data_IF_990068824897
#
_entry.id   IF_990068824897
#
_cell.length_a   1.000
_cell.length_b   1.000
_cell.length_c   1.000
_cell.angle_alpha   90.00
_cell.angle_beta   90.00
_cell.angle_gamma   90.00
#
_symmetry.space_group_name_H-M   'P 1'
#
loop_
_entity.id
_entity.type
_entity.pdbx_description
1 polymer ?
#
# COMPACT_ATOMS: atom_id res chain seq x y z
N UNK A 1 -43.15 6.40 -44.20
CA UNK A 1 -41.74 6.33 -43.77
C UNK A 1 -41.19 7.81 -43.60
N UNK A 2 -41.48 8.33 -42.32
CA UNK A 2 -41.39 10.12 -42.25
C UNK A 2 -39.86 10.10 -41.99
N UNK A 3 -39.72 10.31 -43.09
CA UNK A 3 -37.82 11.69 -42.75
C UNK A 3 -38.34 12.54 -41.41
N UNK A 4 -37.38 12.16 -40.37
CA UNK A 4 -37.13 13.22 -39.38
C UNK A 4 -35.77 13.84 -40.06
N UNK A 5 -36.17 15.01 -40.41
CA UNK A 5 -34.88 15.94 -40.74
C UNK A 5 -34.29 16.97 -39.61
N UNK A 6 -33.28 16.53 -39.26
CA UNK A 6 -32.41 16.67 -38.21
C UNK A 6 -31.84 18.53 -38.34
N UNK A 7 -32.21 19.01 -39.68
CA UNK A 7 -32.34 20.20 -40.21
C UNK A 7 -32.08 21.46 -39.35
N UNK A 8 -31.84 21.45 -38.02
CA UNK A 8 -32.41 22.21 -37.08
C UNK A 8 -32.03 22.65 -36.40
N UNK A 9 -30.67 21.92 -35.59
CA UNK A 9 -30.45 21.95 -34.45
C UNK A 9 -28.86 22.91 -34.56
N UNK A 10 -29.12 24.28 -33.94
CA UNK A 10 -27.78 25.45 -34.32
C UNK A 10 -26.82 24.74 -33.67
N UNK A 11 -25.47 24.74 -34.68
CA UNK A 11 -23.95 24.06 -34.81
C UNK A 11 -23.74 24.85 -33.06
N UNK A 12 -24.03 25.65 -32.33
CA UNK A 12 -24.12 25.81 -30.96
C UNK A 12 -24.28 24.88 -30.16
N UNK A 13 -25.94 24.42 -30.31
CA UNK A 13 -26.48 23.70 -29.13
C UNK A 13 -25.41 21.92 -29.81
N UNK A 14 -25.28 21.59 -30.71
CA UNK A 14 -24.52 20.44 -30.96
C UNK A 14 -22.73 20.80 -30.15
N UNK A 15 -22.10 22.04 -30.54
CA UNK A 15 -20.98 22.26 -29.88
C UNK A 15 -21.08 22.01 -28.59
N UNK A 16 -21.90 22.96 -27.79
CA UNK A 16 -22.49 23.04 -26.36
C UNK A 16 -22.36 21.09 -25.69
N UNK A 17 -22.82 20.06 -26.58
CA UNK A 17 -22.81 18.95 -26.02
C UNK A 17 -21.46 18.61 -26.43
N UNK A 18 -20.83 18.21 -26.96
CA UNK A 18 -19.46 18.03 -27.35
C UNK A 18 -18.13 18.68 -26.50
N UNK A 19 -18.32 20.16 -25.73
CA UNK A 19 -17.97 20.26 -24.87
C UNK A 19 -18.07 19.42 -23.30
N UNK A 20 -19.04 19.18 -23.46
CA UNK A 20 -19.95 18.44 -22.09
C UNK A 20 -19.33 17.32 -22.17
N UNK A 21 -19.30 16.59 -23.34
CA UNK A 21 -18.41 14.97 -23.40
C UNK A 21 -17.44 15.45 -23.29
N UNK A 22 -16.32 16.15 -23.70
CA UNK A 22 -15.02 16.16 -23.60
C UNK A 22 -14.78 16.35 -22.19
N UNK A 23 -15.35 17.36 -21.29
CA UNK A 23 -14.82 17.75 -19.81
C UNK A 23 -15.33 16.74 -18.80
N UNK A 24 -16.31 16.04 -19.36
CA UNK A 24 -16.79 14.86 -18.57
C UNK A 24 -15.60 13.63 -18.67
N UNK A 25 -15.53 13.55 -19.89
CA UNK A 25 -14.55 12.09 -20.44
C UNK A 25 -13.40 12.50 -19.91
N UNK A 26 -12.50 13.44 -19.91
CA UNK A 26 -11.42 13.76 -19.01
C UNK A 26 -11.39 13.71 -18.07
N UNK A 27 -12.25 14.41 -17.08
CA UNK A 27 -12.72 14.42 -15.46
C UNK A 27 -13.10 12.68 -15.09
N UNK A 28 -13.83 11.82 -16.24
CA UNK A 28 -14.34 10.70 -15.62
C UNK A 28 -12.87 9.31 -15.48
N UNK A 29 -11.96 9.77 -16.92
CA UNK A 29 -10.74 9.41 -16.72
C UNK A 29 -10.35 9.01 -15.59
N UNK A 30 -9.75 10.36 -15.24
CA UNK A 30 -8.75 11.09 -14.31
C UNK A 30 -9.21 10.61 -12.85
N UNK A 31 -10.69 10.77 -12.69
CA UNK A 31 -10.95 10.21 -11.53
C UNK A 31 -11.44 8.86 -10.90
N UNK A 32 -11.27 8.03 -12.28
CA UNK A 32 -11.92 6.51 -12.04
C UNK A 32 -9.86 5.81 -11.65
N UNK A 33 -9.28 6.88 -12.57
CA UNK A 33 -7.50 5.97 -12.08
C UNK A 33 -7.00 6.31 -10.46
N UNK A 34 -7.61 7.80 -9.85
CA UNK A 34 -7.52 8.08 -9.06
C UNK A 34 -8.75 7.08 -7.71
N UNK A 35 -9.80 6.70 -7.88
CA UNK A 35 -10.80 6.19 -7.31
C UNK A 35 -10.39 4.05 -7.62
N UNK A 36 -9.85 4.12 -8.64
CA UNK A 36 -8.85 2.49 -8.49
C UNK A 36 -7.88 2.45 -7.68
N UNK A 37 -7.07 3.18 -7.54
CA UNK A 37 -5.70 3.31 -6.58
C UNK A 37 -6.28 3.68 -5.58
N UNK A 38 -6.97 3.80 -4.84
CA UNK A 38 -7.43 3.74 -3.22
C UNK A 38 -7.81 2.56 -3.30
N UNK A 39 -8.60 2.01 -4.07
CA UNK A 39 -9.30 0.57 -3.93
C UNK A 39 -7.93 -0.12 -3.71
N UNK A 40 -7.04 -0.26 -4.94
CA UNK A 40 -6.24 -1.23 -4.85
C UNK A 40 -5.55 -0.92 -3.18
N UNK A 41 -5.02 0.09 -2.76
CA UNK A 41 -4.27 0.40 -1.42
C UNK A 41 -5.05 -0.23 -0.74
N UNK A 42 -6.83 0.22 -0.54
CA UNK A 42 -7.19 -0.14 0.49
C UNK A 42 -6.95 -2.09 0.44
N UNK A 43 -7.34 -2.43 -0.68
CA UNK A 43 -6.65 -4.17 -0.95
C UNK A 43 -5.73 -4.73 -0.37
N UNK A 44 -4.69 -3.89 -1.04
CA UNK A 44 -3.74 -4.31 0.06
C UNK A 44 -3.24 -4.05 0.88
N UNK A 45 -3.85 -3.18 2.00
CA UNK A 45 -4.10 -3.14 3.49
C UNK A 45 -4.94 -4.11 4.11
N UNK A 46 -5.66 -4.62 3.57
CA UNK A 46 -6.66 -5.67 3.72
C UNK A 46 -5.93 -6.72 4.35
N UNK A 47 -4.79 -7.65 2.76
CA UNK A 47 -4.05 -8.57 2.73
C UNK A 47 -3.47 -8.26 3.60
N UNK A 48 -2.18 -7.29 3.63
CA UNK A 48 -1.06 -6.94 4.68
C UNK A 48 -1.47 -6.92 6.05
N UNK A 49 -3.23 -6.52 6.35
CA UNK A 49 -3.19 -6.77 7.38
C UNK A 49 -3.25 -8.14 8.30
N UNK A 50 -4.50 -8.64 7.30
CA UNK A 50 -4.47 -10.44 7.49
C UNK A 50 -3.17 -11.34 7.28
N UNK A 51 -2.38 -10.73 6.79
CA UNK A 51 -0.88 -11.39 6.99
C UNK A 51 -0.04 -11.20 8.16
N UNK A 52 -0.09 -9.88 8.69
CA UNK A 52 0.51 -9.84 10.17
C UNK A 52 -0.27 -10.09 11.37
N UNK A 53 -1.49 -10.16 10.93
CA UNK A 53 -2.15 -11.08 12.11
C UNK A 53 -2.18 -12.35 12.43
N UNK A 54 -1.54 -13.01 11.30
CA UNK A 54 -1.60 -14.40 11.33
C UNK A 54 0.02 -14.30 11.74
N UNK A 55 1.00 -13.80 11.19
CA UNK A 55 2.23 -14.14 12.18
C UNK A 55 2.38 -13.72 13.33
N UNK A 56 1.15 -12.51 14.28
CA UNK A 56 1.53 -12.12 15.30
C UNK A 56 0.84 -13.64 16.19
N UNK A 57 -0.14 -13.93 15.64
CA UNK A 57 -1.26 -15.16 16.23
C UNK A 57 -0.34 -16.41 16.37
N UNK A 58 0.97 -17.04 15.22
CA UNK A 58 1.76 -18.02 15.52
C UNK A 58 3.12 -17.48 16.18
N UNK A 59 3.21 -16.41 16.02
CA UNK A 59 4.36 -16.11 17.20
C UNK A 59 3.99 -15.88 18.76
N UNK A 60 2.65 -15.96 18.87
CA UNK A 60 1.73 -15.76 20.54
C UNK A 60 1.60 -17.31 20.70
N UNK A 61 1.36 -18.25 19.56
CA UNK A 61 1.04 -19.32 20.00
C UNK A 61 2.68 -20.76 19.90
N UNK A 62 3.27 -19.77 19.83
CA UNK A 62 4.45 -20.03 20.09
C UNK A 62 4.74 -21.75 18.99
N UNK A 63 4.08 -21.65 17.81
CA UNK A 63 3.67 -22.44 16.67
C UNK A 63 5.13 -22.61 15.80
N UNK A 64 5.58 -21.13 15.69
CA UNK A 64 7.10 -21.11 15.03
C UNK A 64 8.61 -22.31 15.60
N UNK A 65 8.58 -22.50 14.69
CA UNK A 65 9.80 -23.75 15.62
C UNK A 65 11.00 -23.65 14.45
N UNK A 66 11.27 -22.54 13.91
CA UNK A 66 12.28 -22.08 13.29
C UNK A 66 12.52 -20.51 12.70
N UNK A 67 13.35 -20.15 12.14
CA UNK A 67 13.66 -18.71 11.29
C UNK A 67 12.07 -19.08 10.05
N UNK A 68 11.23 -18.56 9.95
CA UNK A 68 10.26 -18.35 9.11
C UNK A 68 10.94 -17.05 7.96
N UNK A 69 10.70 -17.68 6.97
CA UNK A 69 10.54 -16.69 5.89
C UNK A 69 9.26 -16.67 4.87
N UNK A 70 9.29 -15.36 3.92
CA UNK A 70 8.03 -15.47 3.10
C UNK A 70 7.76 -16.55 2.07
N UNK A 71 9.01 -17.58 1.64
CA UNK A 71 8.97 -18.31 1.43
C UNK A 71 8.37 -19.67 2.10
N UNK A 72 8.13 -19.54 2.96
CA UNK A 72 7.42 -20.46 3.90
C UNK A 72 5.87 -19.84 3.78
N UNK A 73 5.46 -18.95 3.24
CA UNK A 73 4.07 -18.31 3.37
C UNK A 73 3.05 -19.66 3.33
N UNK A 74 3.10 -20.23 2.79
CA UNK A 74 2.04 -21.47 2.32
C UNK A 74 1.95 -22.23 3.49
N UNK A 75 3.28 -22.54 4.01
CA UNK A 75 3.29 -23.51 5.22
C UNK A 75 2.61 -23.05 6.10
N UNK A 76 2.35 -21.69 6.64
CA UNK A 76 1.79 -20.88 7.82
C UNK A 76 0.42 -20.68 7.22
N UNK A 77 0.00 -21.20 6.27
CA UNK A 77 -1.35 -20.88 5.63
C UNK A 77 -2.07 -19.55 4.88
N UNK A 78 -0.26 -18.72 4.52
CA UNK A 78 -0.72 -17.41 4.01
C UNK A 78 -1.02 -17.47 2.15
N UNK A 79 -1.98 -17.68 1.88
CA UNK A 79 -2.07 -17.43 0.26
C UNK A 79 -1.20 -16.53 0.10
N UNK A 80 0.02 -16.30 -0.90
CA UNK A 80 0.87 -15.47 -1.41
C UNK A 80 0.71 -15.98 -2.64
N UNK A 81 1.13 -15.25 -3.60
CA UNK A 81 1.72 -15.53 -4.94
C UNK A 81 3.36 -14.79 -4.69
N UNK A 82 4.07 -16.12 -4.61
CA UNK A 82 5.45 -15.52 -4.53
C UNK A 82 6.35 -14.83 -5.87
N UNK A 83 6.90 -13.89 -5.97
CA UNK A 83 7.98 -13.94 -6.86
C UNK A 83 9.02 -12.82 -6.45
N UNK A 84 10.01 -13.22 -7.31
CA UNK A 84 11.58 -12.73 -6.53
C UNK A 84 11.57 -11.85 -7.46
N UNK A 85 12.24 -10.77 -6.58
CA UNK A 85 12.01 -9.03 -6.53
C UNK A 85 13.66 -9.04 -6.67
N UNK A 86 14.24 -8.86 -7.80
CA UNK A 86 16.06 -8.33 -8.97
C UNK A 86 15.86 -7.35 -7.87
N UNK A 87 15.58 -6.14 -7.92
CA UNK A 87 16.17 -5.05 -6.80
C UNK A 87 16.44 -5.03 -5.52
N UNK A 88 15.90 -6.12 -4.97
CA UNK A 88 16.43 -6.64 -3.25
C UNK A 88 16.95 -7.97 -3.32
N UNK A 89 16.92 -8.67 -4.22
CA UNK A 89 17.65 -9.79 -4.60
C UNK A 89 16.97 -11.29 -2.97
N UNK A 90 15.48 -11.00 -3.02
CA UNK A 90 14.75 -12.03 -2.28
C UNK A 90 13.30 -11.92 -3.10
N UNK A 91 12.93 -12.95 -2.13
CA UNK A 91 11.40 -13.48 -2.26
C UNK A 91 10.12 -12.18 -2.10
N UNK A 92 9.67 -12.29 -2.42
CA UNK A 92 8.20 -11.34 -2.25
C UNK A 92 6.63 -11.82 -2.68
N UNK A 93 6.11 -11.67 -1.83
CA UNK A 93 4.38 -11.75 -1.75
C UNK A 93 3.79 -10.81 -2.76
N UNK A 94 3.38 -11.26 -3.63
CA UNK A 94 2.43 -9.99 -4.90
C UNK A 94 1.85 -9.17 -4.29
N UNK A 95 1.64 -8.05 -4.47
CA UNK A 95 0.38 -7.18 -4.16
C UNK A 95 -0.25 -6.15 -5.20
N UNK A 96 -1.77 -6.00 -4.84
CA UNK A 96 -1.83 -5.19 -5.59
C UNK A 96 -1.35 -3.93 -6.33
N UNK A 97 -0.18 -3.52 -5.17
CA UNK A 97 0.31 -2.53 -5.65
C UNK A 97 1.50 -3.01 -4.65
N UNK A 98 2.95 -2.98 -5.66
CA UNK A 98 3.86 -3.71 -4.68
C UNK A 98 4.19 -4.99 -4.22
N UNK A 99 4.39 -5.11 -3.34
CA UNK A 99 4.68 -7.02 -2.93
C UNK A 99 5.29 -6.48 -0.83
N UNK A 100 5.29 -7.43 -0.51
CA UNK A 100 5.60 -7.90 1.03
C UNK A 100 6.39 -8.41 1.64
N UNK A 101 7.66 -8.64 2.13
CA UNK A 101 7.78 -9.74 2.68
C UNK A 101 7.92 -9.77 4.28
N UNK A 102 8.34 -11.17 5.04
CA UNK A 102 8.15 -11.06 6.54
C UNK A 102 9.75 -12.24 6.60
N UNK A 103 10.21 -12.08 7.90
CA UNK A 103 11.06 -13.06 8.14
C UNK A 103 10.29 -12.72 10.05
N UNK A 104 10.67 -14.09 10.28
CA UNK A 104 10.54 -14.41 11.75
C UNK A 104 11.78 -15.12 12.21
N UNK A 105 12.82 -14.77 13.25
CA UNK A 105 13.89 -15.67 14.05
C UNK A 105 13.47 -15.98 15.00
N UNK A 106 14.19 -17.00 15.60
CA UNK A 106 13.80 -18.05 16.64
C UNK A 106 14.43 -16.73 17.75
N UNK A 107 15.15 -16.15 17.52
CA UNK A 107 16.22 -14.81 18.59
C UNK A 107 15.17 -14.03 18.97
N UNK A 108 13.99 -14.03 18.28
CA UNK A 108 13.04 -13.34 19.00
C UNK A 108 12.47 -11.76 18.32
N UNK A 109 13.41 -11.53 16.84
CA UNK A 109 13.52 -10.72 16.21
C UNK A 109 12.43 -10.94 14.78
N UNK A 110 11.13 -10.40 14.77
CA UNK A 110 10.42 -10.14 13.37
C UNK A 110 10.14 -9.45 13.17
N UNK A 111 9.90 -9.02 11.71
CA UNK A 111 10.27 -8.13 10.65
C UNK A 111 9.30 -8.36 9.73
N UNK A 112 8.32 -7.46 9.13
CA UNK A 112 7.58 -7.53 7.82
C UNK A 112 8.02 -6.47 6.92
N UNK A 113 7.97 -6.39 6.24
CA UNK A 113 8.49 -4.85 5.08
C UNK A 113 7.32 -4.99 4.24
N UNK A 114 7.09 -3.77 3.57
CA UNK A 114 6.07 -3.69 2.70
C UNK A 114 6.86 -2.87 1.77
N UNK A 115 6.99 -3.09 0.45
CA UNK A 115 7.51 -2.62 -1.01
C UNK A 115 6.34 -2.38 -1.99
N UNK A 116 6.15 -0.92 -1.77
CA UNK A 116 5.28 -0.33 -2.64
C UNK A 116 5.74 0.11 -3.76
N UNK A 117 4.78 -0.25 -5.28
CA UNK A 117 5.69 1.02 -6.03
C UNK A 117 5.68 1.97 -6.12
N UNK A 118 7.30 2.33 -6.38
CA UNK A 118 7.86 4.02 -6.43
C UNK A 118 6.16 5.04 -6.74
N UNK A 119 5.76 4.84 -7.72
CA UNK A 119 4.59 5.69 -8.56
C UNK A 119 3.61 6.07 -7.08
N UNK A 120 3.44 5.69 -6.29
CA UNK A 120 2.36 4.81 -4.67
C UNK A 120 2.77 5.17 -3.90
N UNK A 121 3.94 5.03 -3.50
CA UNK A 121 4.77 4.89 -2.56
C UNK A 121 4.19 5.81 -1.43
N UNK A 122 4.31 7.03 -1.40
CA UNK A 122 3.53 8.00 -0.81
C UNK A 122 2.13 8.12 -0.26
N UNK A 123 1.16 7.50 -1.33
CA UNK A 123 -0.25 7.24 -0.57
C UNK A 123 0.10 6.18 -0.18
N UNK A 124 0.57 5.22 0.01
CA UNK A 124 0.52 3.81 0.46
C UNK A 124 0.97 4.36 2.06
N UNK A 125 2.38 4.99 2.28
CA UNK A 125 2.52 5.17 3.20
C UNK A 125 1.42 5.69 3.98
N UNK A 126 1.12 6.77 3.71
CA UNK A 126 0.18 7.62 4.36
C UNK A 126 -1.05 6.74 4.51
N UNK A 127 -1.70 5.97 3.99
CA UNK A 127 -2.37 4.85 4.24
C UNK A 127 -2.65 3.78 5.13
N UNK A 128 -1.25 3.57 5.02
CA UNK A 128 -0.50 2.87 5.74
C UNK A 128 -1.06 3.49 7.78
N UNK A 129 -0.63 4.62 7.95
CA UNK A 129 -1.00 5.02 9.30
C UNK A 129 -2.20 5.56 9.07
N UNK A 130 -2.40 5.60 8.10
CA UNK A 130 -4.42 6.13 8.21
C UNK A 130 -5.27 4.91 8.82
N UNK A 131 -4.95 3.95 8.42
CA UNK A 131 -5.46 2.54 9.06
C UNK A 131 -5.24 2.17 10.12
N UNK A 132 -4.24 2.66 10.70
CA UNK A 132 -3.97 2.09 11.94
C UNK A 132 -3.66 1.08 12.55
N UNK A 133 -3.48 -0.13 11.55
CA UNK A 133 -2.99 -1.54 11.44
C UNK A 133 -1.72 -1.39 11.98
N UNK A 134 -0.78 -0.53 12.46
CA UNK A 134 0.81 -0.52 13.60
C UNK A 134 0.11 -0.42 15.00
N UNK A 135 -1.30 -0.27 15.08
CA UNK A 135 -1.98 -0.16 16.79
C UNK A 135 -2.23 -1.37 16.91
N UNK A 136 -2.07 -2.31 16.16
CA UNK A 136 -2.12 -3.93 16.51
C UNK A 136 -1.06 -4.43 16.88
N UNK A 137 0.33 -3.44 16.97
CA UNK A 137 1.68 -4.23 17.21
C UNK A 137 1.46 -4.07 18.95
N UNK A 138 1.86 -4.94 19.89
CA UNK A 138 2.64 -5.14 21.19
C UNK A 138 3.34 -4.21 21.44
N UNK A 139 3.71 -4.03 22.52
CA UNK A 139 4.15 -2.54 23.28
C UNK A 139 5.92 -2.32 22.96
N UNK A 140 6.28 -3.18 22.11
CA UNK A 140 7.75 -2.71 21.74
C UNK A 140 8.28 -2.40 20.02
N UNK A 141 6.87 -2.94 19.28
CA UNK A 141 7.00 -2.30 17.83
C UNK A 141 7.81 -0.81 17.34
N UNK A 142 8.40 -1.27 16.23
CA UNK A 142 9.25 -0.13 15.47
C UNK A 142 8.76 0.02 14.71
N UNK A 143 8.10 1.37 13.91
CA UNK A 143 8.50 1.32 12.62
C UNK A 143 9.21 2.31 11.88
N UNK A 144 9.92 1.68 10.52
CA UNK A 144 10.88 2.74 9.55
C UNK A 144 10.57 2.57 8.37
N UNK A 145 10.26 3.75 8.12
CA UNK A 145 10.28 3.48 6.30
C UNK A 145 11.83 4.47 5.95
N UNK A 146 12.24 3.44 5.13
CA UNK A 146 13.35 3.19 4.62
C UNK A 146 13.28 4.13 3.01
N UNK A 147 14.42 4.58 2.88
CA UNK A 147 14.51 5.03 1.39
C UNK A 147 16.10 5.28 1.01
N UNK A 148 16.46 5.20 -0.01
CA UNK A 148 18.22 5.90 -0.55
C UNK A 148 18.54 7.16 0.11
N UNK A 149 17.28 8.14 0.54
CA UNK A 149 17.93 9.38 0.76
C UNK A 149 17.61 10.01 2.17
N UNK A 150 16.82 9.04 2.82
CA UNK A 150 16.00 9.08 3.99
C UNK A 150 15.54 8.15 5.13
N UNK A 151 15.78 8.44 6.67
CA UNK A 151 15.29 7.07 7.25
C UNK A 151 14.69 7.63 8.17
N UNK A 152 13.07 7.66 8.13
CA UNK A 152 11.93 8.23 9.24
C UNK A 152 11.63 6.63 10.43
N UNK A 153 12.28 7.15 11.77
CA UNK A 153 12.15 6.27 12.73
C UNK A 153 10.51 6.40 13.44
N UNK A 154 9.72 5.44 13.93
CA UNK A 154 8.59 5.95 14.93
C UNK A 154 8.98 4.95 15.38
N UNK A 155 9.14 5.40 16.88
CA UNK A 155 9.03 4.55 18.31
C UNK A 155 7.41 4.28 18.78
N UNK A 156 6.72 3.36 19.35
CA UNK A 156 5.71 3.52 20.26
C UNK A 156 5.46 4.81 20.58
N UNK A 157 6.15 5.36 21.52
CA UNK A 157 5.88 7.07 22.10
C UNK A 157 5.62 7.97 20.85
N UNK A 158 5.94 8.08 19.82
CA UNK A 158 6.13 8.78 18.86
C UNK A 158 4.62 8.53 18.41
N UNK A 159 4.30 6.77 18.10
CA UNK A 159 2.72 6.83 17.52
C UNK A 159 1.77 7.18 18.20
N UNK A 160 2.28 7.42 19.53
CA UNK A 160 0.55 8.14 20.41
C UNK A 160 0.30 9.80 20.18
N UNK A 161 1.91 10.34 20.29
CA UNK A 161 1.54 11.80 19.75
C UNK A 161 1.68 12.72 18.53
N UNK A 162 1.82 11.02 17.09
CA UNK A 162 1.73 11.69 15.82
C UNK A 162 0.35 12.50 14.90
N UNK A 163 0.93 13.11 14.34
CA UNK A 163 -0.26 13.92 13.99
C UNK A 163 -0.32 13.94 12.50
N UNK A 164 -1.19 13.52 11.73
CA UNK A 164 -1.29 13.43 10.40
C UNK A 164 -0.62 14.11 9.22
N UNK A 165 -0.28 15.68 9.67
CA UNK A 165 0.83 16.45 9.06
C UNK A 165 1.86 16.17 9.03
N UNK A 166 2.42 15.12 10.17
CA UNK A 166 3.85 14.99 10.70
C UNK A 166 4.00 13.70 9.80
N UNK A 167 3.00 12.80 9.32
CA UNK A 167 3.40 11.80 9.00
C UNK A 167 3.49 11.76 7.40
N UNK A 168 2.23 12.57 6.60
CA UNK A 168 2.18 12.87 5.35
C UNK A 168 3.95 13.70 5.19
N UNK A 169 4.56 14.56 5.84
CA UNK A 169 5.64 14.90 5.65
C UNK A 169 6.77 13.94 5.68
N UNK A 170 6.77 13.38 6.16
CA UNK A 170 7.92 12.10 6.69
C UNK A 170 7.50 10.93 5.59
N UNK A 171 6.41 10.89 5.16
CA UNK A 171 6.01 10.08 4.47
C UNK A 171 6.22 10.59 2.65
N UNK A 172 6.59 11.81 2.85
CA UNK A 172 6.55 12.40 1.42
C UNK A 172 8.14 12.64 1.06
N UNK A 173 8.42 12.90 2.60
CA UNK A 173 10.37 13.04 2.11
C UNK A 173 11.45 11.54 2.08
N UNK A 174 10.36 10.41 2.63
CA UNK A 174 10.89 9.44 2.85
C UNK A 174 11.07 8.77 0.96
N UNK A 175 9.44 8.64 0.79
CA UNK A 175 9.08 7.92 -0.46
C UNK A 175 8.53 9.25 -1.28
N UNK A 176 9.36 10.28 -1.37
CA UNK A 176 8.93 10.89 -2.68
C UNK A 176 10.05 10.68 -3.36
N UNK A 177 10.80 10.15 -3.41
CA UNK A 177 12.42 9.93 -4.93
C UNK A 177 12.84 8.91 -4.53
N UNK A 178 12.77 7.93 -6.11
CA UNK A 178 13.41 6.67 -5.43
C UNK A 178 12.70 5.22 -4.82
N UNK A 179 12.98 4.28 -4.34
CA UNK A 179 12.63 3.35 -3.73
C UNK A 179 12.21 3.70 -2.17
N UNK A 180 10.69 2.86 -2.01
CA UNK A 180 10.50 3.15 -0.32
C UNK A 180 10.07 2.00 0.36
N UNK A 181 10.78 1.27 1.28
CA UNK A 181 10.11 0.44 2.24
C UNK A 181 9.71 0.76 3.59
N UNK A 182 7.75 0.19 3.70
CA UNK A 182 7.98 0.50 5.36
C UNK A 182 8.36 -1.10 6.06
N UNK A 183 8.86 -1.15 6.98
CA UNK A 183 9.70 -2.33 7.81
C UNK A 183 8.73 -2.24 8.65
N UNK A 184 8.51 -3.27 9.48
CA UNK A 184 7.54 -2.95 10.71
C UNK A 184 8.50 -4.21 11.35
N UNK A 185 8.74 -4.07 12.74
CA UNK A 185 9.60 -4.51 13.74
C UNK A 185 8.56 -5.15 14.41
N UNK A 186 8.75 -6.11 15.61
CA UNK A 186 8.38 -6.33 16.57
C UNK A 186 9.06 -7.78 17.21
#
# INVERSE_FOLDING_TARGET
>A
MRKVCELGRSMVEMLGVLAIIGVLSVGGIAGYSKAMLKHKINTTLDIVSGAFAKLTELQVSGSLTGDIDVEDAPKIGLDCDLYFDEHYNGHKCKLPIGGYQFESSTNGSTYFIIHPTNDFAVDMCNAFFTSGIYKHLHSYGLIRIDSPYSIELFSPEDMTNINMSQISNACTAACGEGWCTIDVYW
#
